data_IF_796370258297
#
_entry.id   IF_796370258297
#
_cell.length_a   1.000
_cell.length_b   1.000
_cell.length_c   1.000
_cell.angle_alpha   90.00
_cell.angle_beta   90.00
_cell.angle_gamma   90.00
#
_symmetry.space_group_name_H-M   'P 1'
#
loop_
_entity.id
_entity.type
_entity.pdbx_description
1 polymer ?
#
# COMPACT_ATOMS: atom_id res chain seq x y z
N UNK A 1 -20.48 18.28 -0.58
CA UNK A 1 -19.43 17.56 -0.30
C UNK A 1 -18.18 17.33 -0.02
N UNK A 2 -17.28 17.47 0.52
CA UNK A 2 -15.33 17.23 0.50
C UNK A 2 -15.27 16.24 0.48
N UNK A 3 -15.15 15.19 -0.53
CA UNK A 3 -14.54 13.86 -0.11
C UNK A 3 -13.24 13.94 0.83
N UNK A 4 -13.43 13.82 2.03
CA UNK A 4 -12.20 13.66 2.77
C UNK A 4 -11.51 12.60 2.22
N UNK A 5 -9.80 12.30 1.26
CA UNK A 5 -9.55 11.69 1.23
C UNK A 5 -8.50 10.90 2.37
N UNK A 6 -8.50 9.82 3.37
CA UNK A 6 -7.96 9.50 4.15
C UNK A 6 -7.38 7.90 3.41
N UNK A 7 -6.47 7.78 4.44
CA UNK A 7 -5.35 6.28 4.04
C UNK A 7 -6.24 5.23 4.89
N UNK A 8 -6.64 4.67 3.45
CA UNK A 8 -7.57 3.01 4.46
C UNK A 8 -7.22 2.16 5.62
N UNK A 9 -5.79 2.02 5.63
CA UNK A 9 -5.06 1.49 6.43
C UNK A 9 -4.40 2.00 7.67
N UNK A 10 -3.96 2.93 7.89
CA UNK A 10 -4.01 4.12 8.91
C UNK A 10 -5.27 4.79 9.75
N UNK A 11 -6.34 5.22 8.77
CA UNK A 11 -7.65 5.76 9.21
C UNK A 11 -7.12 7.61 9.32
N UNK A 12 -6.42 7.58 9.51
CA UNK A 12 -5.68 8.73 10.26
C UNK A 12 -4.54 10.26 9.23
N UNK A 13 -3.86 9.14 8.03
CA UNK A 13 -3.48 10.34 7.33
C UNK A 13 -4.02 10.90 6.50
N UNK A 14 -4.16 12.56 6.05
CA UNK A 14 -5.01 13.15 5.07
C UNK A 14 -3.70 14.02 4.26
N UNK A 15 -4.68 14.24 2.69
CA UNK A 15 -3.27 15.16 2.20
C UNK A 15 -2.86 16.06 3.04
N UNK A 16 -1.39 16.68 2.93
CA UNK A 16 -0.61 17.66 3.90
C UNK A 16 -0.20 16.99 5.84
N UNK A 17 -0.20 15.75 5.78
CA UNK A 17 0.41 14.98 7.05
C UNK A 17 0.93 14.21 6.15
N UNK A 18 1.01 13.39 4.99
CA UNK A 18 2.07 12.74 4.71
C UNK A 18 2.77 13.00 3.29
N UNK A 19 4.35 12.56 2.54
CA UNK A 19 4.41 13.06 1.59
C UNK A 19 3.81 12.35 -0.08
N UNK A 20 3.29 11.47 0.47
CA UNK A 20 2.30 10.59 -0.25
C UNK A 20 0.99 9.99 -0.18
N UNK A 21 0.05 10.15 -0.77
CA UNK A 21 -1.20 9.40 -0.69
C UNK A 21 -1.48 9.11 -1.81
N UNK A 22 -1.23 7.34 -1.93
CA UNK A 22 -1.57 7.17 -3.31
C UNK A 22 -3.10 6.70 -3.30
N UNK A 23 -3.78 7.13 -4.53
CA UNK A 23 -4.78 6.74 -5.04
C UNK A 23 -5.02 5.63 -5.98
N UNK A 24 -5.89 4.16 -6.00
CA UNK A 24 -5.68 3.02 -6.92
C UNK A 24 -6.91 2.34 -6.50
N UNK A 25 -7.73 1.99 -7.23
CA UNK A 25 -9.38 1.50 -7.29
C UNK A 25 -10.03 1.37 -6.21
N UNK A 26 -10.23 3.07 -5.41
CA UNK A 26 -11.11 3.35 -5.15
C UNK A 26 -10.17 3.10 -3.44
N UNK A 27 -8.87 2.73 -3.38
CA UNK A 27 -8.57 3.17 -1.69
C UNK A 27 -7.34 4.14 -1.74
N UNK A 28 -6.90 4.74 -0.88
CA UNK A 28 -5.97 5.63 -0.58
C UNK A 28 -4.83 4.38 0.71
N UNK A 29 -3.70 4.93 0.12
CA UNK A 29 -2.74 4.47 1.17
C UNK A 29 -1.47 5.35 0.91
N UNK A 30 -1.09 6.11 2.50
CA UNK A 30 0.04 6.55 2.51
C UNK A 30 1.39 6.27 2.47
N UNK A 31 2.37 7.11 2.28
CA UNK A 31 4.01 6.41 2.27
C UNK A 31 4.57 5.74 3.20
N UNK A 32 3.64 6.24 4.58
CA UNK A 32 3.99 4.76 5.63
C UNK A 32 3.68 4.12 5.74
N UNK A 33 2.54 3.46 5.33
CA UNK A 33 1.48 2.30 5.26
C UNK A 33 2.28 1.41 4.23
N UNK A 34 2.76 2.26 2.92
CA UNK A 34 3.77 1.29 2.11
C UNK A 34 5.00 0.65 2.67
N UNK A 35 5.36 1.51 3.04
CA UNK A 35 6.94 1.14 3.86
C UNK A 35 6.84 0.17 4.65
N UNK A 36 5.77 0.35 5.20
CA UNK A 36 5.12 -1.12 6.25
C UNK A 36 4.84 -2.58 5.50
N UNK A 37 4.24 -2.03 4.36
CA UNK A 37 3.13 -3.49 3.82
C UNK A 37 4.33 -3.70 3.33
N UNK A 38 5.95 -3.07 2.78
CA UNK A 38 6.57 -3.45 1.96
C UNK A 38 7.62 -4.73 3.18
N UNK A 39 7.90 -3.96 3.85
CA UNK A 39 8.69 -5.06 5.05
C UNK A 39 7.77 -6.04 5.50
N UNK A 40 6.86 -5.98 5.61
CA UNK A 40 5.97 -7.11 6.19
C UNK A 40 6.11 -8.26 4.52
N UNK A 41 5.93 -7.88 3.62
CA UNK A 41 5.56 -8.61 2.58
C UNK A 41 7.33 -9.28 2.07
N UNK A 42 8.54 -8.50 2.18
CA UNK A 42 9.77 -8.86 2.08
C UNK A 42 9.85 -9.81 3.32
N UNK A 43 9.98 -9.80 4.52
CA UNK A 43 10.12 -10.87 5.12
C UNK A 43 9.03 -12.25 5.47
N UNK A 44 7.75 -12.61 4.36
CA UNK A 44 6.90 -13.03 4.38
C UNK A 44 7.75 -13.73 3.16
N UNK A 45 8.23 -13.47 2.18
CA UNK A 45 8.82 -14.02 0.88
C UNK A 45 10.26 -14.70 1.11
N UNK A 46 10.61 -13.97 2.26
CA UNK A 46 11.94 -14.62 2.84
C UNK A 46 11.68 -15.98 3.63
N UNK A 47 10.90 -16.11 4.39
CA UNK A 47 10.39 -17.14 4.78
C UNK A 47 9.94 -18.69 4.21
N UNK A 48 8.67 -18.19 3.03
CA UNK A 48 8.17 -18.88 1.92
C UNK A 48 8.95 -18.63 0.99
N UNK A 49 9.32 -18.86 0.02
CA UNK A 49 9.84 -18.75 -1.22
C UNK A 49 9.15 -19.17 -2.29
N UNK A 50 7.76 -20.22 -1.41
CA UNK A 50 7.03 -20.77 -2.87
C UNK A 50 6.32 -20.01 -3.30
N UNK A 51 5.96 -18.84 -2.75
CA UNK A 51 4.94 -17.72 -3.34
C UNK A 51 5.23 -17.28 -3.87
N UNK A 52 6.06 -16.95 -4.68
CA UNK A 52 6.39 -15.73 -5.92
C UNK A 52 5.24 -16.62 -7.04
N UNK A 53 4.13 -15.26 -7.09
CA UNK A 53 2.69 -14.89 -7.71
C UNK A 53 4.10 -15.46 -9.06
N UNK A 54 2.88 -15.82 -10.04
CA UNK A 54 3.46 -15.84 -11.43
C UNK A 54 3.19 -14.60 -11.76
N UNK A 55 4.25 -13.87 -12.06
CA UNK A 55 3.85 -12.90 -13.01
C UNK A 55 3.65 -13.21 -14.26
N UNK A 56 2.21 -13.23 -14.72
CA UNK A 56 1.96 -13.42 -15.80
C UNK A 56 2.39 -12.18 -16.90
N UNK A 57 3.24 -12.23 -17.57
CA UNK A 57 3.64 -11.50 -18.81
C UNK A 57 2.90 -11.68 -19.96
N UNK A 58 1.87 -10.57 -20.42
CA UNK A 58 0.69 -10.95 -20.49
C UNK A 58 0.74 -9.52 -21.42
N UNK A 59 1.58 -9.42 -22.19
CA UNK A 59 1.04 -8.50 -23.35
C UNK A 59 1.52 -6.76 -23.51
#
# INVERSE_FOLDING_TARGET
>A
MSETRYCSFCAGAHPGEVEYLVTSFGAYICDQCVDQAAAIIAEKRAEHPQIQQSTNPSE
#
